data_IF_939088200541
#
_entry.id   IF_939088200541
#
_cell.length_a   1.000
_cell.length_b   1.000
_cell.length_c   1.000
_cell.angle_alpha   90.00
_cell.angle_beta   90.00
_cell.angle_gamma   90.00
#
_symmetry.space_group_name_H-M   'P 1'
#
loop_
_entity.id
_entity.type
_entity.pdbx_description
1 polymer ?
#
# COMPACT_ATOMS: atom_id res chain seq x y z
N UNK A 1 -5.93 -10.33 8.24
CA UNK A 1 -5.44 -9.02 7.74
C UNK A 1 -4.82 -9.17 6.65
N UNK A 2 -4.12 -9.62 6.15
CA UNK A 2 -3.73 -9.57 4.92
C UNK A 2 -4.55 -10.59 3.63
N UNK A 3 -4.97 -11.25 3.61
CA UNK A 3 -6.07 -12.34 2.69
C UNK A 3 -7.10 -11.00 2.25
N UNK A 4 -7.40 -10.49 3.80
CA UNK A 4 -8.57 -9.07 3.75
C UNK A 4 -8.22 -7.72 2.98
N UNK A 5 -7.10 -7.62 3.21
CA UNK A 5 -6.15 -6.43 2.36
C UNK A 5 -6.38 -6.67 1.04
N UNK A 6 -6.13 -7.59 0.23
CA UNK A 6 -6.13 -8.02 -0.34
C UNK A 6 -7.37 -8.11 -1.52
N UNK A 7 -8.39 -8.88 -0.52
CA UNK A 7 -9.93 -8.69 -1.00
C UNK A 7 -10.36 -7.36 -1.15
N UNK A 8 -9.70 -6.33 -0.11
CA UNK A 8 -10.31 -5.08 -0.83
C UNK A 8 -9.57 -4.28 -1.80
N UNK A 9 -8.33 -4.59 -2.26
CA UNK A 9 -7.79 -4.40 -3.01
C UNK A 9 -8.11 -4.47 -4.67
N UNK A 10 -8.70 -6.02 -4.51
CA UNK A 10 -9.47 -6.45 -5.71
C UNK A 10 -10.70 -5.86 -5.63
N UNK A 11 -11.40 -5.65 -5.21
CA UNK A 11 -12.51 -5.04 -4.94
C UNK A 11 -12.35 -3.74 -5.45
N UNK A 12 -11.78 -2.76 -5.64
CA UNK A 12 -10.95 -1.04 -5.85
C UNK A 12 -10.88 -1.44 -6.92
N UNK A 13 -9.82 -2.53 -7.39
CA UNK A 13 -10.11 -2.71 -9.38
C UNK A 13 -10.76 -3.12 -10.13
N UNK A 14 -11.73 -3.43 -9.31
CA UNK A 14 -12.83 -4.27 -9.93
C UNK A 14 -14.25 -2.40 -9.91
N UNK A 15 -13.53 -1.69 -9.56
CA UNK A 15 -14.53 -0.22 -9.31
C UNK A 15 -15.26 0.04 -8.16
N UNK A 16 -15.44 -1.12 -7.11
CA UNK A 16 -16.17 -1.23 -5.71
C UNK A 16 -15.72 -0.01 -4.69
N UNK A 17 -14.76 0.75 -5.04
CA UNK A 17 -13.97 1.75 -3.98
C UNK A 17 -14.17 1.93 -2.87
N UNK A 18 -16.14 2.54 -2.90
CA UNK A 18 -16.37 3.29 -1.70
C UNK A 18 -16.42 2.08 -0.41
N UNK A 19 -16.88 0.70 -1.18
CA UNK A 19 -17.04 -0.50 -0.30
C UNK A 19 -15.53 -0.44 0.06
N UNK A 20 -14.46 -0.75 -0.67
CA UNK A 20 -13.52 -1.18 -0.53
C UNK A 20 -13.00 -0.14 0.55
N UNK A 21 -12.83 1.21 0.54
CA UNK A 21 -12.45 2.10 1.51
C UNK A 21 -12.87 1.75 2.57
N UNK A 22 -14.11 1.70 3.38
CA UNK A 22 -15.14 1.51 4.73
C UNK A 22 -14.19 0.02 4.65
N UNK A 23 -14.10 -0.76 4.50
CA UNK A 23 -13.42 -2.30 4.75
C UNK A 23 -11.87 -1.89 5.04
N UNK A 24 -11.06 -1.42 4.01
CA UNK A 24 -10.00 -1.12 4.28
C UNK A 24 -9.84 0.37 5.75
N UNK A 25 -10.39 0.78 6.25
CA UNK A 25 -10.46 1.69 7.06
C UNK A 25 -10.61 1.02 8.32
N UNK A 26 -11.38 -0.12 8.67
CA UNK A 26 -11.80 -1.01 9.26
C UNK A 26 -10.25 -2.14 10.01
N UNK A 27 -9.84 -2.38 8.91
CA UNK A 27 -8.32 -2.66 8.66
C UNK A 27 -6.83 -1.81 8.97
N UNK A 28 -7.17 -0.65 9.04
CA UNK A 28 -6.54 0.81 9.12
C UNK A 28 -5.79 0.84 10.84
N UNK A 29 -6.69 0.49 11.70
CA UNK A 29 -5.98 0.37 13.25
C UNK A 29 -5.60 -0.91 13.39
N UNK A 30 -4.87 -1.93 12.62
CA UNK A 30 -5.06 -3.46 13.38
C UNK A 30 -3.16 -3.30 12.40
N UNK A 31 -2.41 -3.55 13.35
CA UNK A 31 -0.86 -4.12 12.91
C UNK A 31 -0.19 -4.16 12.05
N UNK A 32 0.79 -5.17 11.44
CA UNK A 32 1.82 -5.08 10.64
C UNK A 32 1.19 -4.91 9.42
N UNK A 33 0.17 -4.62 8.88
CA UNK A 33 -0.55 -3.88 7.78
C UNK A 33 -0.96 -2.54 7.50
N UNK A 34 -0.62 -1.97 8.54
CA UNK A 34 -0.87 0.15 8.50
C UNK A 34 -0.57 0.42 7.88
N UNK A 35 1.04 0.45 6.94
CA UNK A 35 1.44 0.95 6.06
C UNK A 35 0.84 0.73 4.47
N UNK A 36 0.91 -0.46 3.68
CA UNK A 36 0.18 -0.95 3.09
C UNK A 36 -1.27 -0.25 2.75
N UNK A 37 -1.95 -0.60 4.21
CA UNK A 37 -3.75 -0.08 4.14
C UNK A 37 -3.50 1.47 4.06
N UNK A 38 -2.96 2.34 4.70
CA UNK A 38 -3.23 3.62 4.49
C UNK A 38 -2.35 4.26 2.98
N UNK A 39 -1.68 3.64 2.03
CA UNK A 39 -1.28 3.88 0.85
C UNK A 39 -2.41 3.25 -0.14
N UNK A 40 -3.19 2.30 0.15
CA UNK A 40 -4.13 2.08 -0.52
C UNK A 40 -5.50 2.93 -0.78
N UNK A 41 -5.71 3.66 0.83
CA UNK A 41 -6.67 4.20 1.22
C UNK A 41 -6.29 5.60 0.48
N UNK A 42 -5.25 6.13 0.87
CA UNK A 42 -5.13 7.32 0.31
C UNK A 42 -5.12 7.23 -1.58
N UNK A 43 -4.81 5.87 -1.66
CA UNK A 43 -4.50 6.26 -3.80
C UNK A 43 -6.38 5.80 -3.97
N UNK A 44 -7.19 5.61 -3.37
CA UNK A 44 -8.83 5.32 -3.43
C UNK A 44 -9.22 6.61 -3.39
N UNK A 45 -9.28 7.24 -2.12
CA UNK A 45 -9.39 8.57 -1.75
C UNK A 45 -9.37 9.61 -2.90
N UNK A 46 -7.96 9.76 -3.44
CA UNK A 46 -7.10 9.95 -4.06
C UNK A 46 -8.10 10.17 -5.97
N UNK A 47 -8.80 8.60 -6.17
CA UNK A 47 -9.32 8.57 -7.29
C UNK A 47 -10.99 8.49 -6.67
N UNK A 48 -11.20 8.45 -5.80
CA UNK A 48 -12.84 8.78 -5.70
C UNK A 48 -13.25 10.00 -6.47
N UNK A 49 -15.06 10.01 -7.14
CA UNK A 49 -15.45 11.11 -7.22
C UNK A 49 -15.31 12.06 -6.65
N UNK A 50 -15.52 11.92 -5.65
CA UNK A 50 -15.85 13.20 -5.06
C UNK A 50 -14.42 12.98 -3.56
N UNK A 51 -13.24 13.78 -3.87
CA UNK A 51 -12.00 13.35 -2.69
C UNK A 51 -12.28 14.19 -1.93
N UNK A 52 -12.36 13.41 -0.68
CA UNK A 52 -12.38 13.99 0.64
C UNK A 52 -10.52 14.81 1.24
N UNK A 53 -10.32 15.99 0.60
CA UNK A 53 -9.23 16.48 0.82
C UNK A 53 -8.34 16.63 2.49
N UNK A 54 -9.76 16.41 3.68
CA UNK A 54 -9.20 16.29 4.80
C UNK A 54 -9.04 15.09 5.10
N UNK A 55 -9.51 14.04 4.84
CA UNK A 55 -9.01 12.39 4.99
C UNK A 55 -7.41 12.41 4.23
N UNK A 56 -7.52 12.95 2.90
CA UNK A 56 -5.78 13.15 2.11
C UNK A 56 -4.59 13.03 2.99
N UNK A 57 -5.42 14.62 3.26
CA UNK A 57 -4.28 15.26 4.31
C UNK A 57 -3.91 14.45 5.17
N UNK A 58 -4.75 13.94 6.00
CA UNK A 58 -4.65 13.38 7.49
C UNK A 58 -3.71 12.01 6.90
N UNK A 59 -3.96 11.03 5.80
CA UNK A 59 -3.35 9.98 5.46
C UNK A 59 -1.92 10.27 4.68
N UNK A 60 -1.67 11.40 4.20
CA UNK A 60 -0.37 11.82 3.80
C UNK A 60 0.21 12.31 5.07
N UNK A 61 -0.30 13.37 5.97
CA UNK A 61 0.74 13.20 7.39
C UNK A 61 1.06 11.93 8.31
N UNK A 62 0.74 10.83 7.99
CA UNK A 62 0.44 9.52 9.39
C UNK A 62 1.38 8.86 8.57
N UNK A 63 1.95 8.86 6.86
CA UNK A 63 2.64 7.95 6.06
C UNK A 63 4.16 7.69 6.37
N UNK A 64 4.58 8.95 6.99
CA UNK A 64 6.18 9.14 6.77
C UNK A 64 6.01 8.27 8.35
N UNK A 65 5.00 8.27 9.60
CA UNK A 65 5.46 7.27 10.37
C UNK A 65 4.92 6.15 10.54
N UNK A 66 4.25 5.81 9.87
CA UNK A 66 3.75 3.98 9.47
C UNK A 66 4.92 3.87 8.72
N UNK A 67 6.06 4.26 7.96
CA UNK A 67 6.98 4.27 6.88
C UNK A 67 8.06 4.13 8.08
N UNK A 68 8.46 4.85 8.93
CA UNK A 68 9.48 4.14 9.64
C UNK A 68 9.79 3.12 10.46
N UNK A 69 8.06 2.42 11.19
CA UNK A 69 7.48 1.94 11.56
C UNK A 69 7.40 -0.07 11.01
N UNK A 70 7.56 0.55 9.55
CA UNK A 70 7.11 -0.48 8.87
C UNK A 70 8.18 -2.07 8.62
N UNK A 71 7.18 -3.36 8.88
CA UNK A 71 8.68 -4.32 9.09
C UNK A 71 8.85 -4.51 7.62
N UNK A 72 9.71 -5.76 7.14
CA UNK A 72 9.68 -6.37 5.84
C UNK A 72 8.68 -6.30 5.00
N UNK A 73 7.66 -7.35 5.75
CA UNK A 73 6.73 -7.99 5.29
C UNK A 73 5.37 -6.04 4.90
N UNK A 74 5.56 -5.30 5.79
CA UNK A 74 4.34 -4.15 5.47
C UNK A 74 5.31 -3.96 4.04
N UNK A 75 6.66 -3.26 4.23
CA UNK A 75 7.23 -3.18 3.32
C UNK A 75 6.49 -3.92 2.13
N UNK A 76 6.79 -4.82 1.95
CA UNK A 76 6.85 -6.05 0.83
C UNK A 76 5.35 -5.66 0.09
N UNK A 77 4.02 -5.61 0.96
CA UNK A 77 3.09 -5.38 0.66
C UNK A 77 2.32 -4.22 0.32
N UNK A 78 3.44 -3.77 0.51
CA UNK A 78 3.28 -1.39 0.17
C UNK A 78 3.87 -1.62 -1.53
N UNK A 79 5.55 -2.09 -1.48
CA UNK A 79 5.32 -2.18 -2.98
C UNK A 79 4.67 -3.26 -3.65
N UNK A 80 3.87 -4.47 -3.51
CA UNK A 80 3.08 -4.99 -4.39
C UNK A 80 2.12 -4.53 -4.53
N UNK A 81 1.25 -3.74 -3.92
CA UNK A 81 -0.05 -2.90 -3.68
C UNK A 81 0.37 -1.81 -4.83
N UNK A 82 1.09 -0.76 -4.75
CA UNK A 82 1.79 0.26 -5.75
C UNK A 82 1.90 -0.53 -7.18
N UNK A 83 2.28 -2.20 -6.95
CA UNK A 83 2.81 -2.17 -8.21
C UNK A 83 1.66 -2.54 -9.08
N UNK A 84 0.53 -3.47 -7.96
CA UNK A 84 -0.54 -3.60 -9.19
C UNK A 84 -1.83 -2.48 -8.97
N UNK A 85 -1.39 -1.51 -8.51
CA UNK A 85 -2.30 0.14 -8.91
C UNK A 85 -1.34 0.75 -9.85
N UNK A 86 -0.37 0.16 -10.64
CA UNK A 86 0.36 1.18 -11.61
C UNK A 86 1.15 1.76 -11.19
N UNK A 87 1.63 1.99 -9.57
CA UNK A 87 2.74 3.07 -9.30
C UNK A 87 4.17 2.83 -9.01
N UNK A 88 4.10 2.14 -10.39
CA UNK A 88 6.01 1.86 -10.71
C UNK A 88 6.86 2.21 -10.43
N UNK A 89 7.13 4.11 -10.21
CA UNK A 89 7.61 4.72 -9.29
C UNK A 89 7.85 4.41 -7.82
N UNK A 90 6.72 4.56 -7.30
CA UNK A 90 6.63 4.40 -5.93
C UNK A 90 6.66 2.76 -5.23
N UNK A 91 6.17 1.72 -5.91
CA UNK A 91 6.74 0.39 -6.07
C UNK A 91 8.31 0.17 -5.63
N UNK A 92 9.05 0.41 -7.06
CA UNK A 92 10.39 0.39 -6.97
C UNK A 92 11.29 1.15 -5.82
N UNK A 93 10.67 2.43 -5.30
CA UNK A 93 11.30 3.18 -4.21
C UNK A 93 10.98 2.03 -2.56
N UNK A 94 9.81 1.81 -2.39
CA UNK A 94 9.81 0.87 -1.80
C UNK A 94 10.23 -0.68 -1.88
N UNK A 95 10.50 -1.68 -2.55
CA UNK A 95 11.00 -2.29 -3.32
C UNK A 95 12.97 -2.17 -2.92
N UNK A 96 13.59 -1.05 -3.36
CA UNK A 96 14.59 -0.85 -2.96
C UNK A 96 14.85 -0.32 -1.69
N UNK A 97 14.38 0.09 -1.35
CA UNK A 97 14.32 0.80 0.55
C UNK A 97 14.30 -0.68 1.19
N UNK A 98 13.19 -1.53 1.03
CA UNK A 98 13.29 -3.15 1.92
C UNK A 98 14.55 -3.90 1.12
N UNK A 99 14.92 -4.23 0.04
CA UNK A 99 16.44 -4.77 -0.11
C UNK A 99 17.88 -4.34 -0.11
N UNK A 100 17.84 -2.58 0.87
CA UNK A 100 18.51 -1.88 1.50
C UNK A 100 18.76 -2.36 2.94
N UNK A 101 17.78 -2.73 3.61
CA UNK A 101 17.28 -3.12 4.97
C UNK A 101 17.86 -4.61 4.86
N UNK A 102 17.13 -5.20 3.90
CA UNK A 102 17.46 -7.19 3.59
C UNK A 102 17.65 -7.05 2.28
N UNK A 103 19.10 -7.33 1.85
CA UNK A 103 19.13 -7.44 1.08
C UNK A 103 18.97 -9.14 -0.06
N UNK A 104 19.05 -9.83 1.10
CA UNK A 104 18.58 -11.48 0.48
C UNK A 104 16.88 -11.66 0.80
N UNK A 105 16.17 -10.41 0.75
CA UNK A 105 14.89 -10.50 0.66
C UNK A 105 14.34 -11.29 -0.46
N UNK A 106 13.91 -12.85 -0.42
CA UNK A 106 13.47 -13.54 -2.13
C UNK A 106 12.49 -12.81 -2.92
N UNK A 107 11.54 -12.40 -2.09
CA UNK A 107 10.38 -11.67 -2.47
C UNK A 107 10.24 -10.22 -3.36
N UNK A 108 11.32 -10.03 -2.82
CA UNK A 108 11.61 -7.98 -3.22
C UNK A 108 12.45 -8.35 -3.88
N UNK A 109 13.57 -9.45 -4.20
CA UNK A 109 14.38 -9.65 -5.47
C UNK A 109 13.47 -10.06 -6.46
N UNK A 110 12.54 -11.13 -6.51
CA UNK A 110 11.78 -10.88 -7.89
C UNK A 110 10.53 -9.89 -7.97
N UNK A 111 10.47 -9.26 -7.48
CA UNK A 111 9.66 -8.24 -7.29
C UNK A 111 10.39 -6.52 -8.31
N UNK A 112 12.00 -6.86 -7.29
CA UNK A 112 12.82 -6.16 -8.18
C UNK A 112 12.92 -6.13 -9.69
N UNK A 113 13.05 -7.71 -10.35
CA UNK A 113 13.30 -8.23 -11.31
C UNK A 113 11.90 -7.53 -12.40
N UNK A 114 10.80 -7.74 -11.67
CA UNK A 114 9.27 -7.18 -12.62
C UNK A 114 9.54 -5.76 -12.93
N UNK A 115 10.14 -5.03 -11.89
CA UNK A 115 10.18 -3.66 -12.25
C UNK A 115 11.16 -3.21 -13.15
N UNK A 116 11.96 -3.77 -13.01
CA UNK A 116 12.95 -3.37 -14.25
C UNK A 116 12.56 -3.87 -15.56
N UNK A 117 11.23 -4.62 -15.91
CA UNK A 117 10.77 -4.80 -17.56
C UNK A 117 10.17 -3.36 -17.74
#
# INVERSE_FOLDING_TARGET
PTISFWRCVGMMLEGSVNEAIRELDGLSRRGDMALPVKVTLLYAHQRSKVVDTEEVARLEADLPREDDNATDRARLHTALVLWHLGEIHQARRQTQALLRLNPQHVQALCLSGQLAL
#
